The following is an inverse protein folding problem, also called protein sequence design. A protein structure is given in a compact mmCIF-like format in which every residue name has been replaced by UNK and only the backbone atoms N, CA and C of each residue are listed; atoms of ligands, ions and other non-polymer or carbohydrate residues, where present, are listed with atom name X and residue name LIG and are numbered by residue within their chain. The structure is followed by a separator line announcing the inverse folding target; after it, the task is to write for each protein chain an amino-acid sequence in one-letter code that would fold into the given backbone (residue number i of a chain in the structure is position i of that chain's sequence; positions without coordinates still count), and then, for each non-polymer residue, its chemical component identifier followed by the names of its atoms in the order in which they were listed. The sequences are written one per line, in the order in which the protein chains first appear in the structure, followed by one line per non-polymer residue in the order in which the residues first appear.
data_IF_545524546248
#
_entry.id   IF_545524546248
#
_cell.length_a   1.000
_cell.length_b   1.000
_cell.length_c   1.000
_cell.angle_alpha   90.00
_cell.angle_beta   90.00
_cell.angle_gamma   90.00
#
_symmetry.space_group_name_H-M   'P 1'
#
loop_
_entity.id
_entity.type
_entity.pdbx_description
1 polymer ?
#
# COMPACT_ATOMS: atom_id res chain seq x y z
N UNK A 1 -72.59 34.52 -21.10
CA UNK A 1 -71.71 35.33 -20.67
C UNK A 1 -71.64 35.33 -19.24
N UNK A 2 -71.24 34.82 -18.58
CA UNK A 2 -69.38 34.09 -18.61
C UNK A 2 -68.39 35.02 -18.41
N UNK A 3 -68.20 36.13 -17.44
CA UNK A 3 -66.82 36.72 -16.91
C UNK A 3 -66.99 37.66 -16.12
N UNK A 4 -66.86 37.34 -14.68
CA UNK A 4 -65.12 37.52 -14.53
C UNK A 4 -65.20 37.41 -12.82
N UNK A 5 -65.38 36.38 -12.66
CA UNK A 5 -64.44 36.08 -10.80
C UNK A 5 -63.43 34.81 -11.34
N UNK A 6 -62.08 35.26 -11.42
CA UNK A 6 -60.95 34.52 -11.32
C UNK A 6 -59.83 35.44 -10.91
N UNK A 7 -59.91 36.31 -10.29
CA UNK A 7 -58.62 36.97 -9.53
C UNK A 7 -58.42 36.90 -8.08
N UNK A 8 -58.60 35.71 -7.30
CA UNK A 8 -58.25 36.00 -6.19
C UNK A 8 -57.80 34.66 -5.13
N UNK A 9 -57.33 33.43 -5.84
CA UNK A 9 -56.22 32.19 -5.79
C UNK A 9 -55.10 32.28 -6.68
N UNK A 10 -54.63 33.20 -6.44
CA UNK A 10 -52.49 33.01 -6.99
C UNK A 10 -51.64 33.81 -5.99
N UNK A 11 -51.85 33.97 -4.84
CA UNK A 11 -51.01 35.16 -3.67
C UNK A 11 -50.68 34.76 -2.41
N UNK A 12 -50.60 32.60 -2.55
CA UNK A 12 -50.06 31.93 -1.60
C UNK A 12 -49.32 30.88 -2.40
N UNK A 13 -48.46 31.13 -3.23
CA UNK A 13 -47.40 30.33 -3.96
C UNK A 13 -46.49 31.21 -4.05
N UNK A 14 -45.97 31.50 -3.87
CA UNK A 14 -44.57 33.07 -4.19
C UNK A 14 -43.72 33.36 -2.86
N UNK A 15 -43.80 32.35 -2.00
CA UNK A 15 -43.15 32.51 -0.82
C UNK A 15 -42.30 31.91 -0.18
N UNK A 16 -41.52 30.88 -0.93
CA UNK A 16 -40.82 29.50 -0.41
C UNK A 16 -39.76 29.48 -1.22
N UNK A 17 -38.86 30.44 -1.82
CA UNK A 17 -37.80 30.34 -2.85
C UNK A 17 -36.79 30.89 -2.40
N UNK A 18 -36.48 31.40 -0.99
CA UNK A 18 -35.48 32.31 -0.51
C UNK A 18 -35.25 31.65 1.07
N UNK A 19 -34.59 30.87 1.52
CA UNK A 19 -33.98 30.84 1.98
C UNK A 19 -33.06 29.52 2.22
N UNK A 20 -32.03 29.45 1.08
CA UNK A 20 -31.15 28.29 1.20
C UNK A 20 -30.12 29.11 2.33
N UNK A 21 -30.35 28.65 3.10
CA UNK A 21 -28.96 29.02 4.37
C UNK A 21 -27.95 28.55 3.50
N UNK A 22 -27.03 29.01 3.60
CA UNK A 22 -25.34 28.56 3.32
C UNK A 22 -24.98 28.29 4.62
N UNK A 23 -25.44 27.01 4.90
CA UNK A 23 -24.64 26.27 6.35
C UNK A 23 -23.79 25.52 5.35
N UNK A 24 -22.63 26.62 5.88
CA UNK A 24 -21.19 25.93 5.60
C UNK A 24 -21.24 24.91 6.48
N UNK A 25 -21.32 23.30 5.93
CA UNK A 25 -21.19 21.75 6.26
C UNK A 25 -19.92 22.13 6.59
N UNK A 26 -19.66 22.16 8.03
CA UNK A 26 -18.51 22.06 9.07
C UNK A 26 -18.59 20.46 8.73
N UNK A 27 -17.33 19.76 8.26
CA UNK A 27 -17.19 18.62 8.14
C UNK A 27 -16.60 18.29 9.68
N UNK A 28 -18.22 17.88 10.76
CA UNK A 28 -17.70 17.23 11.81
C UNK A 28 -17.14 16.19 11.60
N UNK A 29 -16.03 15.40 11.98
CA UNK A 29 -15.54 14.30 11.57
C UNK A 29 -16.47 13.33 12.13
N UNK A 30 -16.76 12.31 10.84
CA UNK A 30 -17.60 11.37 10.84
C UNK A 30 -16.63 10.39 11.79
N UNK A 31 -17.04 10.34 13.08
CA UNK A 31 -16.10 9.59 13.95
C UNK A 31 -17.48 8.62 14.78
N UNK A 32 -17.85 8.30 14.15
CA UNK A 32 -18.88 7.16 14.21
C UNK A 32 -18.83 5.81 14.41
N UNK A 33 -17.94 5.86 16.11
CA UNK A 33 -17.70 4.02 16.21
C UNK A 33 -16.76 3.28 15.35
N UNK A 34 -16.24 3.86 14.25
CA UNK A 34 -15.52 2.49 13.02
C UNK A 34 -13.78 2.87 13.69
N UNK A 35 -13.85 3.34 15.03
CA UNK A 35 -12.22 3.45 15.47
C UNK A 35 -11.05 4.17 14.19
N UNK A 36 -9.89 4.32 14.47
CA UNK A 36 -9.19 4.90 13.25
C UNK A 36 -9.00 4.74 11.81
N UNK A 37 -9.56 5.63 10.73
CA UNK A 37 -9.68 5.79 9.50
C UNK A 37 -8.50 6.25 8.74
N UNK A 38 -7.79 5.29 7.80
CA UNK A 38 -6.66 5.24 7.19
C UNK A 38 -7.30 6.56 6.06
N UNK A 39 -7.44 7.74 6.46
CA UNK A 39 -7.73 8.77 5.14
C UNK A 39 -7.02 8.81 3.64
N UNK A 40 -5.09 8.55 4.28
CA UNK A 40 -4.40 8.04 2.99
C UNK A 40 -4.39 6.95 1.97
N UNK A 41 -5.19 6.16 2.86
CA UNK A 41 -5.64 5.19 2.04
C UNK A 41 -6.19 5.49 0.69
N UNK A 42 -7.62 6.63 0.79
CA UNK A 42 -8.16 6.97 0.00
C UNK A 42 -7.46 7.06 -1.53
N UNK A 43 -8.11 7.04 -2.68
CA UNK A 43 -7.57 7.51 -4.30
C UNK A 43 -6.59 5.88 -4.75
N UNK A 44 -6.02 6.46 -6.10
CA UNK A 44 -5.01 5.73 -6.51
C UNK A 44 -3.82 5.79 -6.04
N UNK A 45 -3.47 4.59 -5.67
CA UNK A 45 -1.83 4.75 -5.27
C UNK A 45 -0.74 4.05 -6.51
N UNK A 46 0.17 4.41 -6.59
CA UNK A 46 0.77 4.58 -8.00
C UNK A 46 2.11 3.82 -6.71
N UNK A 47 2.49 2.31 -7.01
CA UNK A 47 2.84 0.99 -6.44
C UNK A 47 3.86 0.13 -7.85
N UNK A 48 5.09 0.81 -7.58
CA UNK A 48 6.41 0.10 -7.87
C UNK A 48 6.59 -1.46 -7.69
N UNK A 49 6.60 -2.11 -8.36
CA UNK A 49 6.74 -3.63 -8.40
C UNK A 49 7.21 -4.13 -8.82
N UNK A 50 8.12 -5.04 -8.12
CA UNK A 50 9.34 -5.37 -8.40
C UNK A 50 9.81 -7.48 -8.41
N UNK A 51 10.17 -7.99 -9.39
CA UNK A 51 10.60 -9.49 -9.20
C UNK A 51 11.47 -9.33 -8.80
N UNK A 52 12.30 -9.98 -7.84
CA UNK A 52 13.77 -10.35 -7.48
C UNK A 52 14.41 -11.46 -7.36
N UNK A 53 15.40 -11.55 -8.09
CA UNK A 53 16.00 -12.64 -8.43
C UNK A 53 17.46 -13.11 -7.35
N UNK A 54 17.75 -13.86 -7.14
CA UNK A 54 19.34 -14.16 -6.34
C UNK A 54 19.75 -14.89 -6.90
N UNK A 55 21.34 -14.84 -7.22
CA UNK A 55 22.18 -15.67 -7.68
C UNK A 55 22.21 -17.16 -7.97
N UNK A 56 21.88 -17.64 -6.16
CA UNK A 56 21.98 -19.17 -6.41
C UNK A 56 20.20 -19.58 -5.69
N UNK A 57 19.29 -19.14 -6.63
CA UNK A 57 17.59 -19.45 -6.09
C UNK A 57 17.11 -19.06 -7.58
N UNK A 58 16.32 -20.15 -7.75
CA UNK A 58 15.82 -20.65 -9.01
C UNK A 58 14.17 -19.83 -8.88
N UNK A 59 13.23 -19.10 -9.80
CA UNK A 59 12.12 -19.12 -9.49
C UNK A 59 11.13 -20.01 -9.53
N UNK A 60 10.09 -20.43 -9.51
CA UNK A 60 9.11 -21.94 -9.18
C UNK A 60 8.05 -21.12 -10.34
N UNK A 61 7.94 -20.52 -9.94
CA UNK A 61 6.80 -19.71 -10.49
C UNK A 61 6.87 -19.12 -12.10
N UNK A 62 5.90 -19.01 -12.69
CA UNK A 62 6.07 -18.33 -14.15
C UNK A 62 5.81 -16.32 -13.48
N UNK A 63 6.96 -15.79 -14.06
CA UNK A 63 6.79 -14.48 -13.90
C UNK A 63 5.32 -13.88 -14.42
N UNK A 64 4.69 -14.57 -15.44
CA UNK A 64 3.01 -13.81 -15.92
C UNK A 64 2.01 -14.40 -14.62
N UNK A 65 1.94 -15.30 -13.72
CA UNK A 65 1.28 -15.95 -12.60
C UNK A 65 1.49 -14.74 -11.15
N UNK A 66 2.83 -14.45 -11.37
CA UNK A 66 3.12 -13.63 -10.46
C UNK A 66 2.85 -12.32 -10.08
N UNK A 67 3.03 -11.53 -12.23
CA UNK A 67 2.25 -10.52 -12.77
C UNK A 67 0.49 -10.20 -12.36
N UNK A 68 0.04 -11.11 -13.00
CA UNK A 68 -1.34 -11.14 -12.88
C UNK A 68 -2.32 -11.29 -11.41
N UNK A 69 -1.23 -12.26 -10.19
CA UNK A 69 -1.72 -11.60 -8.73
C UNK A 69 -1.58 -10.80 -8.25
N UNK A 70 -0.15 -9.85 -8.64
CA UNK A 70 -0.05 -8.58 -8.29
C UNK A 70 -0.42 -7.54 -8.71
N UNK A 71 -0.84 -7.08 -10.12
CA UNK A 71 -1.14 -6.30 -10.96
C UNK A 71 -2.83 -5.89 -11.05
N UNK A 72 -2.97 -7.48 -11.44
CA UNK A 72 -4.39 -7.05 -11.56
C UNK A 72 -5.46 -7.84 -9.91
N UNK A 73 -4.72 -9.00 -9.41
CA UNK A 73 -5.15 -9.58 -8.19
C UNK A 73 -5.20 -8.85 -6.96
N UNK A 74 -4.41 -7.80 -7.00
CA UNK A 74 -3.96 -7.04 -6.08
C UNK A 74 -5.24 -5.88 -5.93
N UNK A 75 -5.18 -5.05 -7.02
CA UNK A 75 -5.92 -3.76 -7.60
C UNK A 75 -7.23 -4.54 -7.60
N UNK A 76 -7.99 -5.59 -7.79
CA UNK A 76 -9.45 -5.63 -7.55
C UNK A 76 -9.67 -6.07 -6.19
N UNK A 77 -9.00 -6.86 -5.38
CA UNK A 77 -9.23 -6.98 -3.92
C UNK A 77 -9.41 -5.69 -3.49
N UNK A 78 -7.94 -5.13 -3.76
CA UNK A 78 -8.23 -3.79 -2.75
C UNK A 78 -9.65 -2.40 -3.34
N UNK A 79 -9.96 -2.58 -4.56
CA UNK A 79 -11.30 -1.74 -5.07
C UNK A 79 -12.35 -2.58 -4.26
N UNK A 80 -12.60 -3.99 -4.64
CA UNK A 80 -13.36 -4.25 -3.72
C UNK A 80 -13.88 -4.28 -2.31
N UNK A 81 -12.61 -4.21 -1.60
CA UNK A 81 -12.92 -3.97 -0.45
C UNK A 81 -12.88 -2.52 0.29
N UNK A 82 -12.55 -2.15 -0.47
CA UNK A 82 -12.35 -0.14 -0.45
C UNK A 82 -14.11 0.35 -0.99
N UNK A 83 -14.81 -0.23 -1.37
CA UNK A 83 -16.18 -0.17 -2.15
C UNK A 83 -15.68 0.88 -3.34
N UNK A 84 -14.50 0.41 -3.89
CA UNK A 84 -14.06 1.67 -5.44
C UNK A 84 -13.15 3.06 -4.80
N UNK A 85 -13.09 3.23 -3.50
CA UNK A 85 -12.12 4.39 -2.74
C UNK A 85 -11.06 4.48 -3.00
N UNK A 86 -10.37 3.10 -3.16
CA UNK A 86 -8.82 2.57 -3.17
C UNK A 86 -8.79 2.21 -4.39
N UNK A 87 -7.62 2.50 -5.01
CA UNK A 87 -6.91 1.24 -5.99
C UNK A 87 -5.59 1.40 -6.09
N UNK A 88 -4.83 0.35 -7.34
CA UNK A 88 -3.50 0.11 -7.56
C UNK A 88 -3.22 0.50 -8.73
N UNK A 89 -2.18 1.57 -8.98
CA UNK A 89 -2.00 1.64 -10.39
C UNK A 89 -0.29 1.18 -9.70
N UNK A 90 0.00 -0.23 -10.62
CA UNK A 90 1.21 -1.06 -10.59
C UNK A 90 2.04 -0.51 -11.88
N UNK A 91 2.76 -0.69 -11.51
CA UNK A 91 4.14 -0.64 -12.65
C UNK A 91 5.45 -1.93 -11.87
N UNK A 92 5.22 -2.48 -13.30
CA UNK A 92 5.43 -3.79 -12.86
C UNK A 92 6.76 -4.03 -13.67
N UNK A 93 8.14 -4.03 -12.73
CA UNK A 93 9.00 -4.52 -13.11
C UNK A 93 9.76 -6.22 -12.80
N UNK A 94 10.09 -6.70 -13.88
CA UNK A 94 10.29 -8.12 -14.18
C UNK A 94 11.28 -8.82 -13.43
N UNK A 95 11.89 -9.22 -13.49
CA UNK A 95 13.24 -9.86 -12.71
C UNK A 95 14.10 -9.06 -12.92
N UNK A 96 14.42 -8.47 -11.51
CA UNK A 96 15.76 -7.88 -11.17
C UNK A 96 16.63 -8.99 -10.35
N UNK A 97 17.98 -9.03 -10.79
CA UNK A 97 18.75 -9.89 -9.89
C UNK A 97 19.72 -9.20 -9.17
N UNK A 98 19.94 -9.43 -7.71
CA UNK A 98 20.08 -8.71 -6.50
C UNK A 98 22.07 -9.12 -6.51
N UNK A 99 22.61 -8.83 -5.98
CA UNK A 99 24.40 -8.88 -6.18
C UNK A 99 24.31 -10.31 -5.48
N UNK A 100 23.38 -10.39 -4.14
CA UNK A 100 24.34 -11.44 -3.00
C UNK A 100 23.03 -12.72 -3.07
N UNK A 101 23.96 -13.64 -2.61
CA UNK A 101 22.92 -15.24 -2.11
C UNK A 101 21.73 -15.29 -1.65
N UNK A 102 20.72 -15.98 -1.31
CA UNK A 102 19.42 -15.29 -0.96
C UNK A 102 19.61 -15.69 0.47
N UNK A 103 21.13 -16.13 1.04
CA UNK A 103 20.81 -16.16 2.99
C UNK A 103 21.41 -14.52 3.20
N UNK A 104 21.91 -13.84 2.28
CA UNK A 104 22.17 -12.92 2.91
C UNK A 104 20.92 -11.59 3.04
N UNK A 105 19.27 -12.17 2.63
CA UNK A 105 18.57 -12.01 2.45
C UNK A 105 17.23 -12.23 3.48
N UNK A 106 17.97 -13.46 3.89
CA UNK A 106 16.50 -14.44 4.46
C UNK A 106 16.32 -13.75 5.90
N UNK A 107 15.34 -13.76 6.30
CA UNK A 107 14.29 -12.72 7.32
C UNK A 107 13.55 -14.05 8.09
N UNK A 108 13.60 -14.22 9.40
CA UNK A 108 13.19 -14.58 10.61
C UNK A 108 11.80 -14.64 10.24
N UNK A 109 11.26 -16.13 10.28
CA UNK A 109 10.20 -16.11 10.15
C UNK A 109 9.13 -15.43 11.16
N UNK A 110 9.76 -15.59 12.88
CA UNK A 110 9.39 -14.86 14.01
C UNK A 110 9.38 -13.22 14.19
N UNK A 111 8.24 -12.42 13.30
CA UNK A 111 8.50 -10.76 13.87
C UNK A 111 9.42 -10.21 14.69
N UNK A 112 9.25 -10.95 15.83
CA UNK A 112 10.49 -9.70 16.57
C UNK A 112 12.05 -10.61 16.76
N UNK A 113 12.51 -10.95 15.84
CA UNK A 113 13.98 -11.70 15.72
C UNK A 113 13.57 -11.18 13.81
N UNK A 114 13.65 -10.42 13.78
CA UNK A 114 13.85 -9.83 12.36
C UNK A 114 15.31 -8.82 12.21
N UNK A 115 16.23 -9.49 11.95
CA UNK A 115 17.04 -8.77 11.12
C UNK A 115 16.72 -6.78 10.13
N UNK A 116 16.91 -6.06 10.71
CA UNK A 116 16.26 -5.34 10.54
C UNK A 116 17.48 -4.40 9.26
N UNK A 117 18.74 -5.31 9.26
CA UNK A 117 19.22 -4.99 8.34
C UNK A 117 19.35 -5.55 7.11
N UNK A 118 18.80 -6.77 6.95
CA UNK A 118 18.39 -7.50 6.25
C UNK A 118 17.60 -7.15 5.51
N UNK A 119 16.20 -6.22 5.72
CA UNK A 119 14.97 -5.80 5.17
C UNK A 119 15.54 -4.84 4.95
N UNK A 120 16.61 -3.62 5.08
CA UNK A 120 17.00 -2.87 4.47
C UNK A 120 17.82 -3.11 3.34
N UNK A 121 18.97 -4.06 3.68
CA UNK A 121 19.93 -4.41 2.21
C UNK A 121 19.03 -5.23 1.05
N UNK A 122 18.11 -5.64 1.29
CA UNK A 122 16.64 -6.07 0.04
C UNK A 122 16.42 -5.06 -1.03
N UNK A 123 15.83 -4.14 0.12
CA UNK A 123 15.12 -2.77 -0.49
C UNK A 123 16.25 -1.95 -1.08
N UNK A 124 17.52 -1.57 -0.28
CA UNK A 124 18.47 -0.85 -1.06
C UNK A 124 19.13 -1.25 -2.37
N UNK A 125 19.47 -2.39 -2.04
CA UNK A 125 20.01 -3.28 -3.20
C UNK A 125 19.39 -3.48 -4.47
N UNK A 126 17.69 -3.48 -3.85
CA UNK A 126 16.63 -3.17 -5.18
C UNK A 126 16.59 -2.26 -5.85
N UNK A 127 16.40 -0.79 -4.82
CA UNK A 127 16.67 0.37 -5.66
C UNK A 127 17.97 0.42 -6.36
N UNK A 128 18.98 -0.15 -5.84
CA UNK A 128 20.18 -0.24 -6.44
C UNK A 128 20.62 -0.54 -8.27
N UNK A 129 19.58 -1.76 -8.44
CA UNK A 129 19.56 -2.22 -9.35
C UNK A 129 18.13 -1.41 -10.39
N UNK A 130 18.05 -1.12 -10.09
CA UNK A 130 16.49 0.00 -10.86
C UNK A 130 16.83 1.66 -10.98
N UNK A 131 17.83 1.88 -9.88
CA UNK A 131 18.44 3.72 -9.96
C UNK A 131 18.61 4.36 -11.35
N UNK A 132 18.88 3.55 -12.30
CA UNK A 132 19.69 4.34 -13.62
C UNK A 132 18.41 4.36 -14.04
N UNK A 133 17.08 4.07 -14.15
CA UNK A 133 16.22 3.82 -14.98
C UNK A 133 14.37 4.02 -14.44
N UNK A 134 14.22 4.11 -12.91
CA UNK A 134 13.36 4.54 -12.14
C UNK A 134 13.77 5.62 -11.16
N UNK A 135 12.43 6.64 -11.58
CA UNK A 135 12.16 7.66 -10.92
C UNK A 135 11.42 7.27 -9.31
N UNK A 136 11.92 6.86 -8.50
CA UNK A 136 11.25 6.58 -6.84
C UNK A 136 10.43 7.65 -6.55
N UNK A 137 10.54 8.95 -6.91
CA UNK A 137 9.46 9.92 -5.90
C UNK A 137 8.62 10.03 -7.15
N UNK A 138 7.92 9.00 -7.76
CA UNK A 138 6.58 8.77 -8.57
C UNK A 138 5.93 7.69 -8.08
N UNK A 139 5.94 7.55 -6.92
CA UNK A 139 5.54 6.44 -6.45
C UNK A 139 5.28 6.38 -5.02
N UNK A 140 4.13 6.13 -4.17
CA UNK A 140 3.64 6.43 -3.05
C UNK A 140 4.25 5.07 -2.31
N UNK A 141 4.36 3.69 -3.08
CA UNK A 141 4.45 2.17 -2.38
C UNK A 141 5.40 1.44 -3.06
N UNK A 142 6.39 0.97 -2.96
CA UNK A 142 7.13 -0.48 -3.36
C UNK A 142 6.95 -1.85 -2.70
N UNK A 143 6.18 -2.86 -4.01
CA UNK A 143 6.17 -3.80 -3.83
C UNK A 143 7.14 -4.83 -3.86
N UNK A 144 8.24 -5.48 -3.35
CA UNK A 144 9.43 -6.08 -3.93
C UNK A 144 8.86 -7.26 -3.75
N UNK A 145 8.77 -8.54 -4.97
CA UNK A 145 8.77 -10.29 -5.01
C UNK A 145 9.98 -10.90 -4.77
N UNK A 146 10.25 -11.05 -3.83
CA UNK A 146 11.18 -12.69 -4.03
C UNK A 146 10.76 -13.63 -4.80
N UNK A 147 11.49 -14.00 -5.64
CA UNK A 147 11.32 -14.60 -7.23
C UNK A 147 11.48 -16.09 -6.39
N UNK A 148 11.17 -16.72 -5.11
CA UNK A 148 11.63 -17.97 -4.68
C UNK A 148 10.32 -18.32 -3.90
N UNK A 149 10.01 -19.90 -3.96
CA UNK A 149 9.34 -20.07 -2.74
C UNK A 149 9.87 -20.56 -1.47
N UNK A 150 9.22 -19.94 -0.34
CA UNK A 150 9.80 -20.51 1.01
C UNK A 150 8.83 -20.92 1.70
N UNK A 151 9.03 -21.27 3.27
CA UNK A 151 8.08 -21.77 4.29
C UNK A 151 8.93 -21.19 5.24
N UNK A 152 7.97 -20.58 6.31
CA UNK A 152 8.30 -20.04 7.60
C UNK A 152 9.67 -21.24 8.20
N UNK A 153 10.74 -20.22 8.26
CA UNK A 153 12.20 -20.43 8.43
C UNK A 153 13.02 -21.62 7.19
N UNK A 154 12.57 -21.46 6.41
CA UNK A 154 13.05 -22.39 5.15
C UNK A 154 13.46 -21.33 3.64
N UNK A 155 14.21 -21.47 2.99
CA UNK A 155 14.43 -20.58 2.18
C UNK A 155 14.87 -18.95 1.99
N UNK A 156 14.39 -17.90 1.60
CA UNK A 156 13.74 -16.41 1.95
C UNK A 156 13.40 -16.45 3.77
N UNK A 157 12.88 -17.47 4.37
CA UNK A 157 12.50 -17.72 5.34
C UNK A 157 11.00 -16.72 6.26
N UNK A 158 10.66 -15.45 5.24
CA UNK A 158 9.60 -15.01 5.95
C UNK A 158 8.20 -14.67 4.71
N UNK A 159 7.54 -15.20 4.45
CA UNK A 159 6.44 -15.53 3.11
C UNK A 159 5.99 -14.05 2.79
N UNK A 160 5.49 -13.07 3.60
CA UNK A 160 5.31 -12.03 3.70
C UNK A 160 5.26 -11.06 4.49
N UNK A 161 5.42 -9.78 4.63
CA UNK A 161 5.57 -8.35 5.80
C UNK A 161 5.30 -7.16 4.97
N UNK A 162 5.40 -6.31 6.33
CA UNK A 162 5.66 -4.55 5.83
C UNK A 162 6.42 -4.25 6.03
N UNK A 163 7.50 -3.83 5.19
CA UNK A 163 8.80 -3.57 5.53
C UNK A 163 8.89 -2.14 6.14
N UNK A 164 8.01 -1.10 5.50
CA UNK A 164 7.53 0.53 6.01
C UNK A 164 6.46 0.84 5.93
N UNK A 165 5.84 1.35 6.75
CA UNK A 165 6.67 1.59 8.17
C UNK A 165 6.39 0.17 9.01
N UNK A 166 6.92 -0.57 8.90
CA UNK A 166 6.69 -1.91 9.35
C UNK A 166 8.03 -2.23 10.08
N UNK A 167 8.60 -3.35 9.40
CA UNK A 167 10.15 -4.32 10.37
C UNK A 167 10.88 -3.06 10.36
N UNK A 168 11.33 -2.22 9.12
CA UNK A 168 12.14 -1.46 9.02
C UNK A 168 12.40 -0.72 10.80
N UNK A 169 11.34 -0.08 11.30
CA UNK A 169 11.52 0.87 12.54
C UNK A 169 11.24 -0.07 13.44
N UNK A 170 11.52 -1.18 14.03
CA UNK A 170 10.67 -2.31 14.61
C UNK A 170 9.14 -3.02 14.65
N UNK A 171 9.30 -3.61 15.70
CA UNK A 171 7.56 -4.82 15.80
C UNK A 171 7.54 -4.55 17.71
N UNK A 172 8.56 -4.17 18.21
CA UNK A 172 8.49 -4.52 19.72
C UNK A 172 7.25 -3.83 20.60
N UNK A 173 7.15 -4.04 21.90
CA UNK A 173 6.40 -3.22 22.43
C UNK A 173 6.61 -1.65 22.51
N UNK A 174 8.04 -0.95 22.77
CA UNK A 174 8.49 0.04 22.73
C UNK A 174 8.89 0.42 21.48
N UNK A 175 8.53 0.25 20.33
CA UNK A 175 8.61 0.60 19.24
C UNK A 175 8.20 1.77 19.29
N UNK A 176 8.80 3.28 18.35
CA UNK A 176 7.87 4.18 17.06
C UNK A 176 7.57 4.36 15.97
N UNK A 177 6.96 3.61 15.70
CA UNK A 177 6.78 3.50 14.13
C UNK A 177 6.74 4.63 13.03
N UNK A 178 7.77 4.87 12.87
CA UNK A 178 7.89 5.95 11.47
C UNK A 178 8.47 5.35 9.91
N UNK A 179 8.24 5.75 8.82
CA UNK A 179 8.96 5.82 7.75
C UNK A 179 10.19 5.97 7.91
N UNK A 180 11.15 4.74 7.50
CA UNK A 180 12.49 5.09 7.54
C UNK A 180 12.48 5.44 6.24
N UNK A 181 13.76 6.03 5.86
CA UNK A 181 14.25 6.18 4.75
C UNK A 181 15.40 5.41 3.83
N UNK A 182 14.96 5.05 2.64
CA UNK A 182 16.04 4.16 2.24
C UNK A 182 16.85 4.57 1.20
N UNK A 183 17.85 4.56 0.82
CA UNK A 183 18.94 5.18 0.12
C UNK A 183 19.33 3.78 -1.11
N UNK A 184 19.62 4.08 -2.41
CA UNK A 184 19.76 3.16 -3.40
C UNK A 184 21.88 3.20 -3.16
N UNK A 185 22.77 2.58 -3.68
CA UNK A 185 24.17 3.18 -3.63
C UNK A 185 24.50 4.75 -4.06
N UNK A 186 23.61 4.72 -5.18
CA UNK A 186 23.89 6.05 -5.89
C UNK A 186 23.46 7.07 -5.60
N UNK A 187 22.79 7.20 -4.20
CA UNK A 187 22.20 7.97 -3.57
C UNK A 187 20.14 8.51 -3.71
N UNK A 188 19.81 7.69 -4.70
CA UNK A 188 18.42 8.21 -4.89
C UNK A 188 17.33 7.56 -3.54
N UNK A 189 16.60 8.82 -3.17
CA UNK A 189 16.12 7.88 -1.38
C UNK A 189 14.76 7.33 -1.82
N UNK A 190 14.10 6.92 -1.33
CA UNK A 190 12.79 6.89 -1.05
C UNK A 190 11.91 6.67 0.51
N UNK A 191 10.85 7.59 0.58
CA UNK A 191 10.49 7.09 2.27
C UNK A 191 8.75 7.22 1.82
N UNK A 192 8.29 6.15 1.84
CA UNK A 192 6.92 5.76 1.36
C UNK A 192 6.91 4.44 1.97
N UNK A 193 5.91 3.64 1.79
CA UNK A 193 5.14 2.37 1.78
C UNK A 193 5.77 1.28 1.11
N UNK A 194 6.63 0.16 1.90
CA UNK A 194 7.11 -0.99 1.53
C UNK A 194 6.60 -2.23 1.80
N UNK A 195 6.58 -3.03 0.88
CA UNK A 195 6.20 -4.54 1.44
C UNK A 195 6.12 -5.64 1.12
N UNK A 196 6.90 -6.71 1.66
CA UNK A 196 7.62 -8.08 0.52
C UNK A 196 6.92 -8.90 0.65
N UNK A 197 6.60 -10.15 -0.12
CA UNK A 197 5.85 -10.63 -0.32
C UNK A 197 6.80 -11.92 -1.72
N UNK A 198 6.54 -13.43 -0.88
CA UNK A 198 7.40 -14.38 -1.75
C UNK A 198 6.28 -14.41 -3.11
N UNK A 199 6.63 -15.12 -4.37
CA UNK A 199 5.82 -15.14 -5.27
C UNK A 199 4.98 -16.51 -4.97
N UNK A 200 4.99 -17.27 -3.99
CA UNK A 200 4.43 -18.08 -3.46
C UNK A 200 3.36 -17.58 -2.20
N UNK A 201 3.25 -16.42 -1.85
CA UNK A 201 2.62 -16.02 -1.25
C UNK A 201 1.35 -15.93 -1.82
N UNK A 202 0.01 -16.38 -0.80
CA UNK A 202 -1.61 -15.98 -1.35
C UNK A 202 -1.96 -14.79 -1.79
N UNK A 203 -2.96 -14.14 -2.06
CA UNK A 203 -3.77 -13.01 -2.54
C UNK A 203 -3.87 -11.95 -0.79
N UNK A 204 -4.29 -12.98 -0.37
CA UNK A 204 -4.33 -12.29 1.23
C UNK A 204 -3.60 -12.01 2.31
N UNK A 205 -2.59 -12.96 1.59
CA UNK A 205 -0.81 -12.15 2.60
C UNK A 205 -0.63 -10.92 1.50
N UNK A 206 -0.40 -10.64 0.65
CA UNK A 206 0.08 -9.29 0.01
C UNK A 206 -1.52 -8.77 -0.25
N UNK A 207 -2.57 -8.89 0.01
CA UNK A 207 -3.58 -7.58 0.87
C UNK A 207 -3.09 -7.37 2.41
N UNK A 208 -2.89 -8.00 3.33
CA UNK A 208 -2.80 -7.66 4.77
C UNK A 208 -1.54 -6.77 4.67
N UNK A 209 -0.22 -7.05 3.99
CA UNK A 209 0.59 -6.40 4.54
C UNK A 209 0.69 -5.44 3.58
N UNK A 210 0.37 -5.35 2.56
CA UNK A 210 -0.33 -3.95 1.56
C UNK A 210 -0.66 -2.69 2.71
N UNK A 211 -2.04 -3.65 3.44
CA UNK A 211 -3.18 -2.52 3.78
C UNK A 211 -2.00 -1.80 5.22
N UNK A 212 -0.98 -2.74 5.91
CA UNK A 212 -0.17 -1.45 6.84
C UNK A 212 0.28 -0.71 5.76
N UNK A 213 0.95 -0.83 4.94
CA UNK A 213 1.69 0.49 3.90
C UNK A 213 0.99 1.36 3.36
N UNK A 214 -0.40 1.06 2.96
CA UNK A 214 -1.34 1.97 2.86
C UNK A 214 -2.16 2.81 4.05
N UNK A 215 -2.34 1.80 5.18
CA UNK A 215 -2.87 2.66 6.22
C UNK A 215 -2.33 3.56 7.15
N UNK A 216 -0.84 3.32 6.51
CA UNK A 216 0.69 3.99 7.35
C UNK A 216 0.46 4.32 8.48
N UNK A 217 0.79 5.13 8.96
CA UNK A 217 0.75 5.90 10.28
C UNK A 217 -0.09 6.70 10.88
N UNK A 218 -0.95 6.76 11.85
CA UNK A 218 -2.04 8.00 12.11
C UNK A 218 -1.68 7.48 13.92
N UNK A 219 -1.49 9.21 14.28
CA UNK A 219 -1.49 9.54 15.85
C UNK A 219 -0.32 8.79 16.50
N UNK A 220 0.86 8.25 15.64
CA UNK A 220 1.91 7.56 16.39
C UNK A 220 2.16 6.14 16.46
N UNK A 221 0.86 5.81 16.13
CA UNK A 221 0.93 4.40 15.70
C UNK A 221 1.01 3.32 14.56
N UNK A 222 1.16 2.46 14.15
CA UNK A 222 0.85 1.78 12.70
C UNK A 222 -0.22 1.16 12.50
N UNK A 223 -1.07 1.78 11.91
CA UNK A 223 -2.49 1.24 11.45
C UNK A 223 -2.61 -0.34 10.89
N UNK A 224 -3.52 -1.07 11.04
CA UNK A 224 -3.66 -2.80 11.15
C UNK A 224 -4.66 -2.95 10.14
N UNK A 225 -4.77 -3.90 9.15
CA UNK A 225 -5.77 -4.11 8.75
C UNK A 225 -6.99 -4.51 9.25
#
# INVERSE_FOLDING_TARGET
MKSTQMIVRLAIILLSMSGIFAGAIRAESLNDGLGPQATQALGEKNVLTVVVRFPDATPSLPIEAVRRKVVGGLNAYVKEQSYGLASIKADFMGYVMLPDSIASYNISPYNFRVDRRRVRKLIEDTMTALESRVDFSAYDHILIVPAVTTMPGKGYGMICYCANPGMLSGVTRRYVPRYETLRSSGGKEFKGGIFVATENANIGMFAHDYFHALGGIHEGKRLVP
#
